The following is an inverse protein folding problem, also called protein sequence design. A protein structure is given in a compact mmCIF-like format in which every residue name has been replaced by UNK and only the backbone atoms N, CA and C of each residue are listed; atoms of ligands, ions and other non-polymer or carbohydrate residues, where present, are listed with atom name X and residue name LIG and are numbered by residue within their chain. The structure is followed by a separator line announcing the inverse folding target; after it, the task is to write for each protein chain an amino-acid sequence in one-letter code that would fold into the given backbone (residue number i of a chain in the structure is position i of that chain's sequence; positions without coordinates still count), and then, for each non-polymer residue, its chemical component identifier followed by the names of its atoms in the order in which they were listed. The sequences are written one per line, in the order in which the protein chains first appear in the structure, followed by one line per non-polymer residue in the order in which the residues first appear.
data_IF_712501599418
#
_entry.id   IF_712501599418
#
_cell.length_a   1.000
_cell.length_b   1.000
_cell.length_c   1.000
_cell.angle_alpha   90.00
_cell.angle_beta   90.00
_cell.angle_gamma   90.00
#
_symmetry.space_group_name_H-M   'P 1'
#
loop_
_entity.id
_entity.type
_entity.pdbx_description
1 polymer ?
#
# COMPACT_ATOMS: atom_id res chain seq x y z
N UNK A 1 -17.90 56.37 -2.63
CA UNK A 1 -16.84 55.03 -1.86
C UNK A 1 -17.59 54.55 -1.29
N UNK A 2 -18.37 53.46 -2.67
CA UNK A 2 -19.21 52.06 -2.65
C UNK A 2 -18.58 50.76 -2.08
N UNK A 3 -18.98 50.42 -1.17
CA UNK A 3 -18.23 48.89 -0.66
C UNK A 3 -18.20 48.34 -1.94
N UNK A 4 -17.48 47.59 -2.16
CA UNK A 4 -17.55 46.35 -3.66
C UNK A 4 -18.13 44.96 -2.21
N UNK A 5 -19.23 44.81 -2.50
CA UNK A 5 -19.56 43.57 -2.38
C UNK A 5 -18.70 42.00 -3.36
N UNK A 6 -17.88 41.82 -2.70
CA UNK A 6 -17.64 40.48 -3.33
C UNK A 6 -18.37 39.40 -3.58
N UNK A 7 -19.10 39.53 -4.38
CA UNK A 7 -20.05 38.63 -4.77
C UNK A 7 -18.80 37.49 -4.90
N UNK A 8 -18.65 36.56 -4.08
CA UNK A 8 -18.05 35.39 -4.02
C UNK A 8 -19.73 34.25 -4.49
N UNK A 9 -19.87 34.00 -5.84
CA UNK A 9 -20.72 33.19 -6.57
C UNK A 9 -20.04 31.94 -5.89
N UNK A 10 -21.21 31.87 -4.53
CA UNK A 10 -20.66 29.85 -4.52
C UNK A 10 -21.39 29.56 -5.83
N UNK A 11 -20.64 29.14 -6.47
CA UNK A 11 -20.63 27.74 -7.66
C UNK A 11 -21.77 26.74 -6.72
N UNK A 12 -22.94 26.85 -7.43
CA UNK A 12 -24.12 25.60 -7.16
C UNK A 12 -22.95 24.03 -7.33
N UNK A 13 -22.70 23.82 -6.66
CA UNK A 13 -22.46 21.91 -6.56
C UNK A 13 -23.32 21.93 -7.98
N UNK A 14 -22.75 21.54 -9.02
CA UNK A 14 -23.03 21.10 -10.08
C UNK A 14 -22.85 19.89 -9.64
N UNK A 15 -23.57 18.94 -10.25
CA UNK A 15 -23.58 17.55 -10.57
C UNK A 15 -22.04 16.88 -11.52
N UNK A 16 -21.22 17.67 -11.45
CA UNK A 16 -20.54 18.32 -12.40
C UNK A 16 -19.11 17.77 -11.91
N UNK A 17 -18.28 17.76 -10.89
CA UNK A 17 -17.19 17.66 -10.10
C UNK A 17 -17.02 16.30 -9.55
N UNK A 18 -16.44 15.98 -10.59
CA UNK A 18 -15.88 14.18 -10.19
C UNK A 18 -14.60 14.65 -9.42
N UNK A 19 -13.95 15.17 -8.55
CA UNK A 19 -12.44 15.42 -8.05
C UNK A 19 -12.81 16.16 -7.04
N UNK A 20 -13.58 16.08 -6.05
CA UNK A 20 -14.47 17.04 -5.12
C UNK A 20 -14.93 18.63 -5.19
N UNK A 21 -14.56 19.51 -4.68
CA UNK A 21 -15.50 20.85 -5.13
C UNK A 21 -14.43 21.49 -6.18
N UNK A 22 -13.16 21.27 -6.00
CA UNK A 22 -11.78 22.08 -6.76
C UNK A 22 -11.78 23.04 -5.98
N UNK A 23 -12.26 23.50 -4.93
CA UNK A 23 -11.80 24.51 -3.34
C UNK A 23 -10.41 24.53 -2.90
N UNK A 24 -9.53 23.17 -3.16
CA UNK A 24 -7.90 22.34 -3.10
C UNK A 24 -7.63 23.02 -3.64
N UNK A 25 -6.74 24.37 -3.21
CA UNK A 25 -5.40 24.92 -4.79
C UNK A 25 -4.30 23.75 -5.21
N UNK A 26 -3.63 24.54 -5.97
CA UNK A 26 -2.28 24.10 -6.20
C UNK A 26 -1.92 23.70 -5.12
N UNK A 27 -0.86 22.26 -5.04
CA UNK A 27 -0.10 21.47 -4.10
C UNK A 27 1.06 21.51 -4.64
N UNK A 28 2.50 22.09 -4.28
CA UNK A 28 3.69 21.41 -4.73
C UNK A 28 4.33 21.18 -3.33
N UNK A 29 5.23 20.33 -3.33
CA UNK A 29 6.20 19.39 -2.20
C UNK A 29 7.99 19.67 -3.30
N UNK A 30 8.44 20.46 -2.22
CA UNK A 30 9.47 21.57 -1.74
C UNK A 30 10.59 20.96 -1.34
N UNK A 31 11.64 22.00 -0.83
CA UNK A 31 12.53 22.35 0.11
C UNK A 31 12.01 22.81 0.96
N UNK A 32 11.19 23.31 0.90
CA UNK A 32 9.65 24.34 1.91
C UNK A 32 9.21 23.60 2.83
N UNK A 33 8.71 22.34 1.81
CA UNK A 33 7.63 21.44 2.49
C UNK A 33 6.59 21.12 1.59
N UNK A 34 5.05 20.62 2.05
CA UNK A 34 4.25 21.34 1.37
C UNK A 34 3.61 22.88 1.32
N UNK A 35 3.06 23.41 0.02
CA UNK A 35 2.92 24.29 -0.09
C UNK A 35 1.55 24.36 -0.76
N UNK A 36 0.37 25.22 -0.93
CA UNK A 36 -0.25 25.08 -1.30
C UNK A 36 -1.00 26.23 -1.79
N UNK A 37 -1.86 26.68 -2.83
CA UNK A 37 -2.17 28.28 -3.83
C UNK A 37 -3.73 28.04 -3.85
N UNK A 38 -4.13 28.44 -3.84
CA UNK A 38 -5.95 29.35 -4.18
C UNK A 38 -5.93 30.23 -5.32
N UNK A 39 -4.48 31.11 -6.10
CA UNK A 39 -4.72 31.77 -6.91
C UNK A 39 -3.67 31.52 -8.15
N UNK A 40 -3.48 30.04 -8.27
CA UNK A 40 -3.07 29.61 -9.86
C UNK A 40 -1.44 29.77 -9.76
N UNK A 41 -0.72 29.47 -8.35
CA UNK A 41 0.62 29.10 -8.16
C UNK A 41 1.23 30.99 -7.80
N UNK A 42 0.44 32.10 -7.61
CA UNK A 42 0.92 33.05 -7.39
C UNK A 42 1.34 33.70 -6.22
N UNK A 43 0.36 33.14 -5.14
CA UNK A 43 0.78 33.02 -3.66
C UNK A 43 0.64 31.64 -2.94
N UNK A 44 1.60 31.62 -2.54
CA UNK A 44 2.27 29.88 -2.12
C UNK A 44 2.01 30.29 -0.19
N UNK A 45 1.47 28.92 0.28
CA UNK A 45 0.99 29.11 1.66
C UNK A 45 1.72 27.91 2.05
N UNK A 46 2.35 27.40 3.39
CA UNK A 46 3.19 26.07 3.82
C UNK A 46 1.42 25.71 4.13
N UNK A 47 1.37 24.47 4.22
CA UNK A 47 0.56 23.11 4.83
C UNK A 47 1.14 22.67 6.05
N UNK A 48 0.41 23.32 6.73
CA UNK A 48 1.01 23.55 8.43
C UNK A 48 0.96 22.11 8.67
N UNK A 49 -0.39 21.36 8.28
CA UNK A 49 -0.54 19.98 9.40
C UNK A 49 0.66 18.90 8.55
N UNK A 50 1.18 19.59 7.44
CA UNK A 50 1.89 18.38 7.09
C UNK A 50 3.58 18.59 7.56
N UNK A 51 4.39 17.12 7.74
CA UNK A 51 5.90 17.23 7.96
C UNK A 51 6.35 17.02 7.21
N UNK A 52 7.52 17.90 7.19
CA UNK A 52 8.96 17.91 6.71
C UNK A 52 9.88 16.99 7.30
N UNK A 53 10.54 16.58 7.65
CA UNK A 53 12.05 16.11 7.83
C UNK A 53 12.98 14.73 6.63
N UNK A 54 14.08 15.23 6.49
CA UNK A 54 14.85 15.25 5.76
C UNK A 54 14.46 14.88 4.30
N UNK A 55 13.84 15.55 3.11
CA UNK A 55 13.07 15.68 2.05
C UNK A 55 11.76 14.42 2.01
N UNK A 56 11.26 14.24 3.47
CA UNK A 56 10.40 13.80 3.14
C UNK A 56 8.84 14.22 3.76
N UNK A 57 8.12 14.62 3.00
CA UNK A 57 6.63 14.93 3.47
C UNK A 57 5.52 14.12 4.12
N UNK A 58 5.25 14.14 4.97
CA UNK A 58 4.34 13.05 5.41
C UNK A 58 2.91 13.63 5.52
N UNK A 59 1.99 13.28 5.04
CA UNK A 59 0.24 13.65 5.14
C UNK A 59 0.12 12.91 6.72
N UNK A 60 -0.48 13.67 7.21
CA UNK A 60 -1.32 13.32 8.44
C UNK A 60 -2.03 11.62 8.24
N UNK A 61 -2.16 10.67 8.72
CA UNK A 61 -3.56 9.59 8.84
C UNK A 61 -2.99 9.13 10.30
N UNK A 62 -4.29 8.30 10.34
CA UNK A 62 -4.79 7.41 11.88
C UNK A 62 -3.81 6.03 11.68
N UNK A 63 -2.76 5.82 12.96
CA UNK A 63 -2.59 3.99 12.57
C UNK A 63 -4.17 3.36 12.43
N UNK A 64 -3.68 2.77 10.97
CA UNK A 64 -4.61 1.57 10.91
C UNK A 64 -5.65 2.20 10.34
N UNK A 65 -6.08 3.38 10.27
CA UNK A 65 -7.23 3.96 9.97
C UNK A 65 -7.81 4.28 8.28
N UNK A 66 -9.00 5.45 8.17
CA UNK A 66 -9.62 5.44 6.95
C UNK A 66 -8.14 5.68 6.21
N UNK A 67 -8.55 5.29 4.54
CA UNK A 67 -7.86 6.09 3.63
C UNK A 67 -7.51 7.55 3.79
N UNK A 68 -6.02 7.89 3.27
CA UNK A 68 -5.95 9.23 3.36
C UNK A 68 -6.41 9.98 1.86
N UNK A 69 -7.16 10.98 1.43
CA UNK A 69 -7.96 11.59 0.33
C UNK A 69 -6.70 12.90 0.63
N UNK A 70 -6.28 13.37 -0.59
CA UNK A 70 -5.89 14.70 -1.12
C UNK A 70 -6.61 15.00 -2.69
N UNK A 71 -7.26 16.26 -2.72
CA UNK A 71 -7.87 16.38 -3.66
C UNK A 71 -6.51 18.00 -4.18
N UNK A 72 -6.27 18.19 -5.11
CA UNK A 72 -5.25 19.08 -5.85
C UNK A 72 -6.02 19.64 -6.91
N UNK A 73 -5.95 21.10 -7.40
CA UNK A 73 -5.97 21.62 -8.94
C UNK A 73 -4.82 21.15 -9.69
N UNK A 74 -3.83 20.96 -9.56
CA UNK A 74 -2.57 20.73 -9.85
C UNK A 74 -1.26 19.90 -8.45
N UNK A 75 -0.84 19.12 -9.10
CA UNK A 75 0.26 18.44 -8.32
C UNK A 75 1.27 18.47 -8.39
N UNK A 76 2.43 18.93 -7.64
CA UNK A 76 3.93 18.92 -8.11
C UNK A 76 4.78 18.27 -7.15
N UNK A 77 5.76 16.93 -7.48
CA UNK A 77 6.26 16.78 -6.65
C UNK A 77 7.74 16.84 -6.94
N UNK A 78 8.67 17.34 -6.45
CA UNK A 78 9.84 17.79 -6.85
C UNK A 78 10.48 16.80 -6.84
N UNK A 79 11.79 16.60 -8.14
CA UNK A 79 13.06 16.24 -7.33
C UNK A 79 13.44 16.09 -6.24
N UNK A 80 14.10 14.46 -6.02
CA UNK A 80 14.62 14.08 -4.50
C UNK A 80 13.55 14.81 -3.20
N UNK A 81 12.47 14.78 -3.57
CA UNK A 81 11.21 14.63 -2.32
C UNK A 81 10.38 13.41 -2.50
N UNK A 82 10.34 12.88 -0.86
CA UNK A 82 9.43 11.85 -1.25
C UNK A 82 7.80 12.59 -0.50
N UNK A 83 6.75 12.31 -1.20
CA UNK A 83 5.29 12.49 -0.70
C UNK A 83 4.51 11.35 -0.14
N UNK A 84 4.44 11.05 1.05
CA UNK A 84 3.37 9.36 1.72
C UNK A 84 2.75 9.75 2.89
N UNK A 85 2.38 9.02 3.42
CA UNK A 85 1.39 9.20 4.91
C UNK A 85 2.37 9.04 5.76
N UNK A 86 2.07 9.33 6.68
CA UNK A 86 3.03 9.58 8.66
C UNK A 86 2.51 7.93 9.40
N UNK A 87 1.67 7.83 9.18
CA UNK A 87 1.21 6.16 9.21
C UNK A 87 0.23 5.59 8.72
N UNK A 88 0.63 4.07 9.10
CA UNK A 88 -0.02 2.84 8.00
C UNK A 88 -1.44 3.44 7.84
N UNK A 89 -2.25 2.91 7.03
CA UNK A 89 -3.60 3.07 6.56
C UNK A 89 -4.02 2.48 5.44
N UNK A 90 -5.67 2.76 5.28
CA UNK A 90 -6.47 1.68 3.86
C UNK A 90 -5.52 2.18 3.02
N UNK A 91 -4.98 3.22 2.72
CA UNK A 91 -4.70 3.36 1.36
C UNK A 91 -4.11 5.41 1.03
N UNK A 92 -3.80 5.61 0.16
CA UNK A 92 -3.59 6.97 -0.49
C UNK A 92 -4.16 6.93 -1.68
N UNK A 93 -5.16 8.16 -1.49
CA UNK A 93 -6.10 8.50 -2.47
C UNK A 93 -5.75 9.97 -3.57
N UNK A 94 -5.33 9.65 -4.37
CA UNK A 94 -4.99 11.43 -4.82
C UNK A 94 -6.19 11.89 -6.05
N UNK A 95 -6.77 13.19 -5.84
CA UNK A 95 -7.78 13.30 -6.94
C UNK A 95 -6.80 14.92 -7.23
N UNK A 96 -6.62 15.05 -9.06
CA UNK A 96 -6.20 15.55 -9.41
C UNK A 96 -6.76 16.72 -10.37
N UNK A 97 -7.46 17.53 -10.54
CA UNK A 97 -8.25 18.15 -11.34
C UNK A 97 -8.06 18.83 -12.76
N UNK A 98 -6.33 19.12 -12.74
CA UNK A 98 -5.33 19.59 -13.44
C UNK A 98 -4.57 18.51 -13.75
N UNK A 99 -2.57 18.60 -14.09
CA UNK A 99 -2.07 17.72 -13.93
C UNK A 99 -1.18 17.54 -12.95
N UNK A 100 -1.21 16.21 -13.03
CA UNK A 100 -0.19 16.03 -12.18
C UNK A 100 1.11 16.02 -12.65
N UNK A 101 2.84 16.34 -11.72
CA UNK A 101 4.02 16.54 -12.58
C UNK A 101 5.07 15.82 -10.92
N UNK A 102 5.39 14.31 -11.12
CA UNK A 102 5.52 13.27 -10.49
C UNK A 102 7.42 13.19 -10.84
N UNK A 103 8.38 14.23 -10.06
CA UNK A 103 9.32 14.03 -10.45
C UNK A 103 10.48 13.80 -9.18
N UNK A 104 9.85 13.87 -7.92
CA UNK A 104 10.66 12.85 -6.78
C UNK A 104 9.69 11.53 -6.52
N UNK A 105 9.30 11.40 -5.38
CA UNK A 105 8.51 10.27 -5.13
C UNK A 105 7.14 10.43 -4.45
N UNK A 106 6.32 9.30 -4.98
CA UNK A 106 5.21 9.82 -4.45
C UNK A 106 5.15 7.57 -3.43
N UNK A 107 4.93 7.16 -2.79
CA UNK A 107 4.99 6.29 -2.03
C UNK A 107 4.05 5.66 -0.75
N UNK A 108 3.28 4.60 -0.58
CA UNK A 108 3.10 3.71 0.16
C UNK A 108 3.49 2.47 0.17
N UNK A 109 5.26 2.63 -0.03
CA UNK A 109 6.11 1.84 1.01
C UNK A 109 5.76 1.73 2.72
N UNK A 110 6.02 0.18 2.55
CA UNK A 110 6.12 0.11 4.16
C UNK A 110 4.87 0.88 4.69
N UNK A 111 3.71 0.79 4.23
CA UNK A 111 2.48 1.93 4.76
C UNK A 111 1.15 0.75 4.95
N UNK A 112 0.89 0.12 4.02
CA UNK A 112 0.30 -1.34 4.35
C UNK A 112 -0.65 -1.17 5.78
N UNK A 113 -2.09 -0.96 6.05
CA UNK A 113 -2.49 -1.30 7.27
C UNK A 113 -2.23 -2.77 7.52
N UNK A 114 -2.87 -2.90 9.11
CA UNK A 114 -2.85 -4.12 9.73
C UNK A 114 -4.85 -3.77 9.92
N UNK A 115 -5.78 -4.16 8.77
CA UNK A 115 -7.22 -4.25 8.68
C UNK A 115 -7.70 -5.52 7.96
N UNK A 116 -8.59 -6.34 8.70
CA UNK A 116 -9.71 -7.50 7.84
C UNK A 116 -10.61 -6.55 6.93
N UNK A 117 -10.67 -7.05 5.50
CA UNK A 117 -11.45 -5.70 4.64
C UNK A 117 -12.90 -5.77 4.89
N UNK A 118 -12.99 -7.57 5.52
CA UNK A 118 -14.83 -8.00 5.82
C UNK A 118 -15.06 -7.42 6.95
N UNK A 119 -14.39 -6.60 7.85
CA UNK A 119 -14.64 -5.90 9.07
C UNK A 119 -15.39 -4.59 8.98
N UNK A 120 -16.63 -4.19 9.14
CA UNK A 120 -17.56 -3.01 9.29
C UNK A 120 -16.85 -2.76 10.96
N UNK A 121 -16.25 -3.10 12.12
CA UNK A 121 -16.25 -2.76 12.94
C UNK A 121 -15.17 -2.96 13.81
N UNK A 122 -14.63 -2.49 14.87
CA UNK A 122 -13.37 -3.35 15.88
C UNK A 122 -13.63 -4.24 16.07
N UNK A 123 -12.74 -4.79 15.38
CA UNK A 123 -11.96 -6.57 15.93
C UNK A 123 -10.60 -6.83 16.60
N UNK A 124 -10.11 -8.13 16.80
CA UNK A 124 -8.82 -8.23 17.19
C UNK A 124 -7.55 -8.65 15.86
N UNK A 125 -8.41 -8.30 14.63
CA UNK A 125 -7.86 -7.69 13.41
C UNK A 125 -8.02 -7.03 12.79
N UNK A 126 -8.62 -6.31 13.42
CA UNK A 126 -9.45 -4.87 12.78
C UNK A 126 -9.32 -3.45 13.79
N UNK A 127 -7.98 -3.05 14.75
CA UNK A 127 -7.92 -2.43 15.68
C UNK A 127 -9.05 -1.16 15.98
N UNK A 128 -9.05 -0.01 13.55
CA UNK A 128 -9.65 1.06 13.81
C UNK A 128 -10.59 0.27 12.48
N UNK A 129 -12.02 0.72 13.11
CA UNK A 129 -12.70 0.31 12.28
C UNK A 129 -12.85 1.67 11.32
N UNK A 130 -13.63 1.54 9.82
CA UNK A 130 -13.95 1.91 8.98
C UNK A 130 -14.78 3.07 9.20
N UNK A 131 -14.37 4.62 8.84
CA UNK A 131 -14.99 5.51 9.49
C UNK A 131 -16.57 5.74 8.73
N UNK A 132 -16.71 4.63 7.89
CA UNK A 132 -18.13 4.98 6.71
C UNK A 132 -18.59 3.65 7.61
N UNK A 133 -18.53 2.82 8.01
CA UNK A 133 -18.87 1.85 8.93
C UNK A 133 -19.16 0.47 8.43
N UNK A 134 -18.62 0.54 6.89
CA UNK A 134 -19.15 -0.53 5.89
C UNK A 134 -17.70 -1.52 6.11
N UNK A 135 -17.41 -2.61 5.66
CA UNK A 135 -16.86 -3.55 4.72
C UNK A 135 -16.58 -3.58 3.52
N UNK A 136 -15.66 -3.68 3.16
CA UNK A 136 -15.40 -4.06 1.79
C UNK A 136 -15.98 -5.06 0.90
N UNK A 137 -16.93 -4.88 0.07
CA UNK A 137 -17.63 -5.79 -0.58
C UNK A 137 -17.24 -6.92 -1.63
N UNK A 138 -17.80 -7.65 -1.51
CA UNK A 138 -16.97 -9.27 -1.72
C UNK A 138 -16.40 -9.59 -3.07
N UNK A 139 -16.67 -8.30 -4.36
CA UNK A 139 -16.51 -8.45 -5.15
C UNK A 139 -15.24 -7.34 -5.32
N UNK A 140 -14.67 -6.63 -3.86
CA UNK A 140 -13.52 -6.21 -3.61
C UNK A 140 -13.65 -4.85 -3.68
N UNK A 141 -12.85 -3.47 -3.60
CA UNK A 141 -13.08 -2.21 -3.33
C UNK A 141 -13.17 -2.01 -5.66
N UNK A 142 -14.59 -1.21 -5.41
CA UNK A 142 -14.33 -0.81 -6.62
C UNK A 142 -14.16 0.35 -6.98
N UNK A 143 -13.31 0.42 -8.16
CA UNK A 143 -13.21 2.01 -8.84
C UNK A 143 -14.26 2.14 -10.15
N UNK A 144 -14.86 2.82 -10.58
CA UNK A 144 -16.01 3.39 -11.56
C UNK A 144 -15.01 4.89 -12.25
N UNK A 145 -14.54 4.67 -13.78
CA UNK A 145 -14.83 6.14 -14.16
C UNK A 145 -15.18 5.98 -15.71
N UNK A 146 -15.88 6.81 -16.43
CA UNK A 146 -16.35 7.14 -17.44
C UNK A 146 -14.97 7.26 -18.03
N UNK A 147 -14.80 6.26 -19.75
CA UNK A 147 -13.64 5.99 -20.70
C UNK A 147 -14.32 5.67 -21.63
N UNK A 148 -14.14 6.63 -22.58
CA UNK A 148 -14.63 6.38 -24.07
C UNK A 148 -13.69 4.95 -24.58
N UNK A 149 -14.75 4.09 -25.51
CA UNK A 149 -14.07 2.66 -25.90
C UNK A 149 -14.28 1.70 -24.68
N UNK A 150 -14.62 1.83 -23.21
CA UNK A 150 -14.81 1.00 -22.54
C UNK A 150 -16.40 0.41 -22.31
N UNK A 151 -16.70 -0.49 -22.45
CA UNK A 151 -17.69 -1.62 -22.02
C UNK A 151 -18.45 -1.67 -20.83
N UNK A 152 -17.75 -1.28 -20.13
CA UNK A 152 -18.12 -2.21 -18.58
C UNK A 152 -19.49 -1.43 -18.21
N UNK A 153 -20.01 -2.42 -16.68
CA UNK A 153 -21.34 -1.52 -15.98
C UNK A 153 -21.29 -1.59 -14.82
N UNK A 154 -21.52 -0.67 -14.04
CA UNK A 154 -21.25 -0.45 -12.83
C UNK A 154 -22.34 0.95 -12.16
N UNK A 155 -23.61 -0.33 -11.92
CA UNK A 155 -24.64 1.38 -10.69
C UNK A 155 -24.83 0.95 -9.72
N UNK A 156 -24.47 -0.35 -8.75
CA UNK A 156 -24.08 0.14 -7.26
C UNK A 156 -23.28 1.14 -6.94
N UNK A 157 -23.69 1.53 -5.31
CA UNK A 157 -23.37 2.73 -4.66
C UNK A 157 -22.38 2.21 -3.90
N UNK A 158 -21.92 0.88 -3.68
CA UNK A 158 -21.09 0.51 -3.01
C UNK A 158 -19.20 0.76 -2.81
N UNK A 159 -19.40 2.12 -3.36
CA UNK A 159 -18.14 2.73 -3.79
C UNK A 159 -17.30 3.27 -3.19
N UNK A 160 -16.33 2.88 -2.73
CA UNK A 160 -15.02 3.35 -1.69
C UNK A 160 -15.62 2.33 -0.21
N UNK A 161 -16.34 1.37 0.06
CA UNK A 161 -16.94 0.87 1.07
C UNK A 161 -15.45 -0.03 1.62
N UNK A 162 -15.52 0.60 2.94
CA UNK A 162 -14.19 -0.09 3.69
C UNK A 162 -13.14 0.95 4.16
N UNK A 163 -13.36 1.95 3.04
CA UNK A 163 -11.88 2.91 2.98
C UNK A 163 -12.05 4.24 3.85
N UNK A 164 -13.71 4.27 4.38
CA UNK A 164 -13.19 5.27 4.99
C UNK A 164 -14.79 6.58 4.66
N UNK A 165 -15.40 7.36 5.22
CA UNK A 165 -16.13 8.36 4.90
C UNK A 165 -16.07 9.12 3.59
N UNK A 166 -14.74 10.11 3.77
CA UNK A 166 -14.27 10.29 3.02
C UNK A 166 -13.75 10.31 1.78
N UNK A 167 -13.55 8.68 1.24
CA UNK A 167 -13.08 8.50 0.26
C UNK A 167 -15.13 7.68 -0.39
N UNK A 168 -15.67 7.38 0.78
CA UNK A 168 -17.51 7.11 0.12
C UNK A 168 -17.53 8.19 -0.30
N UNK A 169 -17.80 9.55 0.41
CA UNK A 169 -18.12 10.58 -0.01
C UNK A 169 -17.78 11.19 -1.54
N UNK A 170 -16.22 10.95 -1.58
CA UNK A 170 -15.17 11.72 -2.54
C UNK A 170 -16.22 10.45 -4.03
N UNK A 171 -16.26 9.12 -3.57
CA UNK A 171 -16.84 8.05 -4.99
C UNK A 171 -18.01 8.62 -5.29
N UNK A 172 -19.34 8.83 -4.67
CA UNK A 172 -20.61 9.03 -4.22
C UNK A 172 -20.84 9.98 -5.26
N UNK A 173 -19.84 11.10 -5.68
CA UNK A 173 -19.84 12.10 -7.19
C UNK A 173 -19.57 11.47 -8.29
N UNK A 174 -19.39 10.21 -8.56
CA UNK A 174 -18.83 9.53 -9.34
C UNK A 174 -20.02 8.86 -10.34
N UNK A 175 -20.35 9.25 -11.68
CA UNK A 175 -21.52 9.17 -12.81
C UNK A 175 -21.43 7.49 -12.56
N UNK A 176 -22.59 6.77 -12.63
CA UNK A 176 -22.87 5.27 -12.86
C UNK A 176 -22.21 5.05 -14.24
N UNK A 177 -21.68 4.23 -14.69
CA UNK A 177 -21.07 3.32 -15.63
C UNK A 177 -21.75 2.53 -16.56
N UNK A 178 -22.27 2.88 -17.54
CA UNK A 178 -23.59 1.45 -18.24
C UNK A 178 -23.13 1.47 -19.95
N UNK A 179 -22.21 0.87 -20.09
CA UNK A 179 -21.18 0.52 -21.59
C UNK A 179 -20.95 1.44 -21.76
N UNK A 180 -20.24 2.39 -20.89
CA UNK A 180 -19.52 3.67 -21.55
C UNK A 180 -18.08 4.13 -20.52
N UNK A 181 -17.40 3.11 -20.00
CA UNK A 181 -16.18 3.28 -18.89
C UNK A 181 -15.83 2.15 -18.23
N UNK A 182 -14.99 2.46 -17.94
CA UNK A 182 -13.72 1.43 -17.19
C UNK A 182 -14.13 1.16 -15.49
N UNK A 183 -14.48 -0.30 -15.24
CA UNK A 183 -14.70 -0.91 -13.47
C UNK A 183 -13.61 -1.71 -13.43
N UNK A 184 -12.94 -1.15 -12.26
CA UNK A 184 -11.76 -1.63 -11.28
C UNK A 184 -12.16 -2.29 -10.49
N UNK A 185 -12.06 -3.62 -10.16
CA UNK A 185 -12.10 -4.65 -8.46
C UNK A 185 -11.05 -4.80 -8.47
N UNK A 186 -10.33 -4.34 -7.13
CA UNK A 186 -9.47 -4.74 -5.99
C UNK A 186 -9.94 -5.51 -5.27
N UNK A 187 -9.32 -6.78 -5.55
CA UNK A 187 -10.16 -8.04 -4.97
C UNK A 187 -9.45 -7.76 -3.38
N UNK A 188 -10.76 -8.14 -2.35
CA UNK A 188 -10.26 -8.09 -0.78
C UNK A 188 -9.13 -9.38 -0.55
N UNK A 189 -8.64 -10.32 -1.01
CA UNK A 189 -7.80 -11.11 -0.87
C UNK A 189 -6.77 -10.84 -1.97
N UNK A 190 -5.89 -10.09 -1.27
CA UNK A 190 -4.37 -10.69 -2.20
C UNK A 190 -3.94 -11.82 -3.03
N UNK A 191 -2.71 -11.77 -3.11
CA UNK A 191 -1.48 -13.06 -3.27
C UNK A 191 -1.71 -13.57 -2.20
N UNK A 192 -1.75 -14.94 -2.13
CA UNK A 192 -1.53 -15.89 -1.33
C UNK A 192 -0.64 -15.59 -0.04
N UNK A 193 -0.39 -15.85 0.94
CA UNK A 193 0.80 -15.89 2.26
C UNK A 193 1.75 -17.57 1.88
N UNK A 194 2.78 -17.67 1.74
CA UNK A 194 3.99 -18.61 1.55
C UNK A 194 3.96 -19.46 2.85
N UNK A 195 3.14 -20.74 2.02
CA UNK A 195 3.33 -22.02 3.11
C UNK A 195 4.19 -22.28 3.89
N UNK A 196 4.71 -22.97 4.86
CA UNK A 196 5.10 -23.16 5.62
C UNK A 196 6.57 -23.83 5.09
N UNK A 197 7.69 -22.94 5.01
CA UNK A 197 9.15 -23.70 4.64
C UNK A 197 9.35 -24.89 5.50
N UNK A 198 9.91 -26.23 4.72
CA UNK A 198 9.72 -27.61 5.27
C UNK A 198 11.25 -27.52 5.79
N UNK A 199 11.27 -28.93 6.91
CA UNK A 199 12.55 -29.12 7.79
C UNK A 199 13.03 -29.80 7.03
N UNK A 200 14.38 -30.47 7.15
CA UNK A 200 15.64 -31.21 6.53
C UNK A 200 15.01 -32.28 5.46
N UNK A 201 15.73 -32.39 4.45
CA UNK A 201 16.31 -33.30 3.83
C UNK A 201 17.65 -33.21 3.56
N UNK A 202 18.54 -34.20 3.87
CA UNK A 202 20.28 -34.22 4.42
C UNK A 202 20.85 -33.48 3.02
N UNK A 203 21.43 -32.68 3.10
CA UNK A 203 22.42 -31.94 1.70
C UNK A 203 21.39 -30.99 0.63
N UNK A 204 20.10 -30.68 0.87
CA UNK A 204 19.79 -29.76 -0.07
C UNK A 204 19.47 -28.35 0.35
N UNK A 205 19.74 -27.32 -0.06
CA UNK A 205 19.70 -26.22 -0.06
C UNK A 205 17.68 -25.91 0.27
N UNK A 206 17.30 -25.49 1.11
CA UNK A 206 16.11 -25.07 1.80
C UNK A 206 16.18 -23.84 0.80
N UNK A 207 15.29 -23.33 0.41
CA UNK A 207 14.21 -22.37 -0.23
C UNK A 207 12.99 -22.18 -0.13
N UNK A 208 12.87 -21.63 1.43
CA UNK A 208 12.06 -21.37 1.59
C UNK A 208 10.41 -21.09 0.37
N UNK A 209 8.94 -21.37 0.42
CA UNK A 209 8.40 -21.06 -0.41
C UNK A 209 8.01 -19.29 -0.39
N UNK A 210 8.14 -19.07 -1.84
CA UNK A 210 8.00 -17.39 -2.09
C UNK A 210 6.13 -17.07 -1.78
N UNK A 211 5.99 -15.97 -0.98
CA UNK A 211 4.53 -15.24 -1.53
C UNK A 211 4.01 -15.35 -2.96
N UNK A 212 2.31 -15.49 -3.34
CA UNK A 212 1.83 -15.55 -4.21
C UNK A 212 1.58 -14.39 -4.88
N UNK A 213 1.60 -13.75 -5.94
CA UNK A 213 0.97 -12.56 -7.07
C UNK A 213 -0.49 -12.97 -7.25
N UNK A 214 -1.47 -11.60 -7.35
CA UNK A 214 -2.34 -11.82 -7.68
C UNK A 214 -2.86 -10.58 -8.59
N UNK A 215 -3.74 -10.64 -9.77
CA UNK A 215 -3.49 -9.36 -10.56
C UNK A 215 -4.73 -8.73 -10.22
N UNK A 216 -4.58 -7.50 -10.09
CA UNK A 216 -4.87 -5.61 -9.84
C UNK A 216 -4.77 -5.85 -7.95
N UNK A 217 -4.20 -6.73 -7.68
CA UNK A 217 -3.93 -6.65 -6.21
C UNK A 217 -2.28 -6.64 -5.49
N UNK A 218 -2.31 -6.16 -3.82
CA UNK A 218 -0.72 -6.31 -3.49
C UNK A 218 -0.71 -8.17 -2.95
N UNK A 219 0.67 -8.24 -3.15
CA UNK A 219 0.97 -9.80 -3.10
C UNK A 219 1.19 -10.25 -1.92
N UNK A 220 1.17 -11.05 -1.44
CA UNK A 220 1.52 -12.28 -0.09
C UNK A 220 3.17 -12.06 0.49
N UNK A 221 2.98 -12.52 1.77
CA UNK A 221 4.03 -12.89 2.44
C UNK A 221 4.71 -13.74 2.25
N UNK A 222 6.39 -13.89 2.20
CA UNK A 222 7.30 -14.94 2.05
C UNK A 222 7.42 -15.78 3.57
N UNK A 223 7.99 -17.16 3.08
CA UNK A 223 8.08 -18.07 4.76
C UNK A 223 9.39 -17.70 4.73
N UNK A 224 9.78 -17.67 6.18
CA UNK A 224 11.36 -18.09 6.86
C UNK A 224 11.77 -19.48 6.49
N UNK A 225 13.20 -19.42 6.44
CA UNK A 225 13.69 -20.45 6.60
C UNK A 225 13.27 -21.34 8.05
N UNK A 226 13.67 -22.88 7.69
CA UNK A 226 13.76 -23.49 8.83
C UNK A 226 15.33 -24.40 9.47
N UNK A 227 15.76 -24.32 10.61
CA UNK A 227 16.91 -24.80 10.87
C UNK A 227 16.27 -26.69 11.66
N UNK A 228 16.30 -27.21 11.17
CA UNK A 228 16.25 -28.72 12.17
C UNK A 228 17.88 -29.10 12.59
N UNK A 229 17.88 -29.52 13.26
CA UNK A 229 18.98 -30.10 14.50
C UNK A 229 18.62 -31.83 13.55
N UNK A 230 19.82 -32.38 13.39
CA UNK A 230 20.04 -33.78 13.22
C UNK A 230 18.66 -34.76 13.90
N UNK A 231 17.68 -35.30 13.07
CA UNK A 231 16.43 -35.64 13.48
C UNK A 231 15.30 -34.50 14.09
N UNK A 232 15.24 -33.28 13.95
CA UNK A 232 14.26 -32.06 14.14
C UNK A 232 13.15 -31.96 13.41
N UNK A 233 11.87 -32.34 13.21
CA UNK A 233 10.68 -32.00 12.42
C UNK A 233 9.83 -30.88 12.82
N UNK A 234 10.98 -29.20 13.11
CA UNK A 234 10.42 -28.29 13.04
C UNK A 234 10.08 -27.47 12.16
N UNK A 235 9.15 -26.59 11.90
CA UNK A 235 8.77 -25.76 10.35
C UNK A 235 9.41 -24.28 10.71
N UNK A 236 8.86 -23.40 9.27
CA UNK A 236 9.23 -22.21 9.46
C UNK A 236 7.23 -22.29 9.55
N UNK A 237 7.30 -21.01 10.40
CA UNK A 237 5.70 -20.23 10.31
C UNK A 237 4.96 -19.89 8.99
N UNK A 238 3.97 -19.85 8.66
CA UNK A 238 3.10 -19.67 7.75
C UNK A 238 3.15 -17.82 7.55
N UNK A 239 3.44 -17.77 6.36
CA UNK A 239 2.78 -16.12 5.73
C UNK A 239 1.18 -15.92 5.97
N UNK A 240 1.12 -15.02 5.33
CA UNK A 240 -0.14 -13.94 5.39
C UNK A 240 -0.62 -13.62 4.17
N UNK A 241 -1.75 -14.21 3.72
CA UNK A 241 -2.08 -13.31 2.59
C UNK A 241 -2.08 -11.61 2.65
N UNK A 242 -2.09 -11.40 1.36
CA UNK A 242 -2.11 -9.90 1.02
C UNK A 242 -3.53 -9.43 1.19
N UNK A 243 -4.21 -8.16 1.13
CA UNK A 243 -5.79 -7.68 1.24
C UNK A 243 -5.58 -6.45 -0.24
N UNK A 244 -6.57 -5.89 -0.30
CA UNK A 244 -6.77 -4.51 -0.98
C UNK A 244 -6.43 -3.53 -0.30
N UNK A 245 -5.63 -3.39 0.76
CA UNK A 245 -5.00 -2.46 1.51
C UNK A 245 -3.65 -2.68 1.69
N UNK A 246 -3.18 -3.88 1.37
CA UNK A 246 -1.68 -4.02 2.70
C UNK A 246 -1.23 -6.00 1.52
N UNK A 247 0.32 -5.62 1.36
CA UNK A 247 0.62 -6.61 1.00
C UNK A 247 0.62 -7.75 2.60
N UNK A 248 1.13 -9.17 2.36
CA UNK A 248 1.10 -10.14 3.39
C UNK A 248 2.24 -9.77 4.09
N UNK A 249 2.63 -10.22 4.90
CA UNK A 249 3.70 -10.01 6.60
C UNK A 249 4.05 -11.53 6.28
N UNK A 250 5.59 -11.40 6.24
CA UNK A 250 6.59 -12.71 6.44
C UNK A 250 6.08 -13.30 7.69
N UNK A 251 6.26 -14.57 7.29
CA UNK A 251 6.87 -15.53 9.02
C UNK A 251 7.96 -15.86 9.53
N UNK A 252 8.31 -16.27 11.06
CA UNK A 252 9.11 -16.35 11.54
C UNK A 252 9.91 -17.58 11.61
N UNK A 253 10.72 -17.82 11.68
CA UNK A 253 11.84 -18.99 11.87
C UNK A 253 11.85 -20.01 13.13
N UNK A 254 11.55 -21.16 12.79
CA UNK A 254 11.50 -22.34 13.62
C UNK A 254 12.89 -22.85 13.74
N UNK A 255 13.41 -23.70 15.20
CA UNK A 255 14.70 -24.18 15.09
C UNK A 255 14.38 -25.46 16.00
N UNK A 256 15.05 -26.10 15.10
CA UNK A 256 15.14 -27.97 15.79
C UNK A 256 14.15 -28.34 15.82
N UNK A 257 13.01 -28.86 16.44
CA UNK A 257 11.92 -29.07 16.56
C UNK A 257 10.49 -28.74 16.91
N UNK A 258 10.78 -27.01 16.57
CA UNK A 258 9.76 -26.50 17.24
C UNK A 258 9.63 -25.29 15.94
N UNK A 259 8.11 -24.79 15.70
CA UNK A 259 7.57 -24.26 14.36
C UNK A 259 7.85 -22.95 14.79
N UNK A 260 8.66 -22.05 13.91
CA UNK A 260 8.22 -20.65 13.61
C UNK A 260 6.60 -19.96 13.90
N UNK A 261 6.67 -19.01 14.44
CA UNK A 261 5.16 -18.39 14.88
C UNK A 261 4.97 -17.52 13.38
N UNK A 262 3.40 -18.06 12.81
CA UNK A 262 2.52 -17.50 11.94
C UNK A 262 2.85 -16.18 12.02
N UNK A 263 2.89 -15.64 10.61
CA UNK A 263 2.74 -14.06 10.44
C UNK A 263 1.31 -13.75 10.80
N UNK A 264 1.02 -12.64 11.11
CA UNK A 264 -0.12 -11.85 12.00
C UNK A 264 -1.48 -11.56 10.26
N UNK A 265 -2.52 -12.08 10.47
CA UNK A 265 -3.45 -11.78 9.27
C UNK A 265 -3.05 -10.01 8.65
N UNK A 266 -3.68 -9.80 7.38
CA UNK A 266 -3.79 -8.46 6.44
C UNK A 266 -3.04 -7.31 6.98
N UNK A 267 -1.96 -7.64 6.90
CA UNK A 267 -0.60 -6.75 6.74
C UNK A 267 -0.56 -6.27 8.67
N UNK A 268 -0.63 -7.16 9.17
CA UNK A 268 -0.14 -7.50 10.33
C UNK A 268 0.95 -7.48 10.47
N UNK A 269 1.51 -7.68 12.08
CA UNK A 269 2.60 -7.99 12.62
C UNK A 269 3.41 -9.11 11.76
N UNK A 270 4.75 -9.16 11.12
CA UNK A 270 5.34 -10.48 10.83
C UNK A 270 5.71 -11.65 11.66
N UNK A 271 6.06 -12.55 11.90
CA UNK A 271 5.44 -14.34 12.47
C UNK A 271 7.32 -13.81 13.63
N UNK A 272 6.80 -13.98 14.58
CA UNK A 272 8.21 -14.37 15.68
C UNK A 272 9.13 -15.42 15.62
N UNK A 273 10.17 -15.22 15.94
CA UNK A 273 11.17 -16.44 16.10
C UNK A 273 10.51 -17.66 17.54
N UNK A 274 11.35 -18.72 16.96
CA UNK A 274 10.61 -19.75 18.05
C UNK A 274 11.27 -21.42 18.18
N UNK A 275 11.98 -21.17 19.46
CA UNK A 275 13.63 -21.59 19.68
C UNK A 275 13.16 -22.82 20.90
N UNK A 276 13.37 -24.37 20.98
CA UNK A 276 13.89 -24.70 21.64
C UNK A 276 15.10 -25.08 23.16
N UNK A 277 14.98 -23.74 24.01
CA UNK A 277 16.26 -23.56 25.22
C UNK A 277 17.37 -22.98 24.39
N UNK A 278 16.97 -21.92 23.13
CA UNK A 278 18.23 -21.16 22.70
C UNK A 278 17.71 -19.57 23.09
N UNK A 279 18.02 -18.98 23.82
CA UNK A 279 17.47 -17.41 23.83
C UNK A 279 18.51 -16.86 22.84
N UNK A 280 17.55 -16.21 21.67
CA UNK A 280 17.57 -14.93 20.90
C UNK A 280 18.80 -15.03 19.47
N UNK A 281 19.38 -16.22 19.15
CA UNK A 281 19.89 -16.03 17.51
C UNK A 281 19.30 -16.01 16.34
N UNK A 282 18.10 -15.50 16.46
CA UNK A 282 17.42 -16.19 14.91
C UNK A 282 16.52 -14.63 14.74
N UNK A 283 16.56 -14.02 13.66
CA UNK A 283 15.63 -12.84 12.82
C UNK A 283 14.10 -13.02 13.10
N UNK A 284 13.01 -12.13 13.17
CA UNK A 284 11.52 -12.32 13.30
C UNK A 284 11.31 -12.10 11.41
N UNK A 285 10.35 -12.53 11.18
CA UNK A 285 9.69 -12.42 10.02
C UNK A 285 9.28 -10.75 9.58
N UNK A 286 9.30 -9.68 8.41
CA UNK A 286 8.95 -8.95 8.22
C UNK A 286 7.28 -8.71 8.01
N UNK A 287 6.94 -7.32 8.84
CA UNK A 287 5.75 -7.20 8.86
C UNK A 287 5.63 -5.51 9.04
N UNK A 288 4.46 -5.67 9.35
CA UNK A 288 3.82 -4.13 10.30
C UNK A 288 3.28 -4.18 11.33
N UNK A 289 4.06 -3.77 12.56
CA UNK A 289 5.73 -4.29 12.38
C UNK A 289 6.21 -5.74 12.15
N UNK A 290 7.49 -5.47 12.46
CA UNK A 290 7.98 -6.87 11.98
C UNK A 290 8.18 -7.76 13.34
N UNK A 291 8.09 -9.02 13.13
CA UNK A 291 8.04 -9.45 14.60
C UNK A 291 9.59 -10.27 15.22
N UNK A 292 8.99 -10.09 16.43
CA UNK A 292 10.49 -10.58 17.54
C UNK A 292 11.00 -11.49 17.09
N UNK A 293 12.79 -10.69 17.17
CA UNK A 293 13.62 -12.14 17.08
C UNK A 293 14.85 -11.00 17.19
N UNK A 294 16.54 -11.39 16.92
CA UNK A 294 17.71 -10.83 17.11
C UNK A 294 18.45 -11.16 15.88
N UNK A 295 18.00 -9.91 14.69
CA UNK A 295 17.18 -9.28 14.69
C UNK A 295 15.57 -9.49 14.70
N UNK A 296 15.05 -8.15 15.07
CA UNK A 296 13.92 -8.15 14.67
C UNK A 296 13.58 -8.12 13.24
N UNK A 297 12.65 -8.46 12.85
CA UNK A 297 11.85 -8.49 11.13
C UNK A 297 11.89 -6.90 10.89
N UNK A 298 12.01 -6.65 9.28
CA UNK A 298 11.88 -5.11 8.93
C UNK A 298 10.56 -4.85 8.93
N UNK A 299 10.15 -3.36 9.05
CA UNK A 299 9.18 -3.14 9.39
C UNK A 299 8.83 -2.91 7.95
N UNK A 300 7.59 -2.64 7.62
CA UNK A 300 6.79 -2.61 6.44
C UNK A 300 6.17 -3.48 5.86
N UNK A 301 4.70 -3.04 5.15
CA UNK A 301 4.02 -4.14 3.99
C UNK A 301 3.73 -2.68 2.61
N UNK A 302 3.85 -3.64 1.66
CA UNK A 302 3.69 -2.35 0.63
C UNK A 302 1.56 -2.25 0.80
N UNK A 303 1.54 -0.75 0.31
CA UNK A 303 0.50 -0.10 0.63
C UNK A 303 -0.51 0.31 -0.89
N UNK A 304 -1.93 0.53 -0.60
CA UNK A 304 -2.49 1.03 -1.86
C UNK A 304 -2.55 2.68 -1.89
N UNK A 305 -1.94 2.34 -2.96
CA UNK A 305 -1.78 3.94 -3.95
C UNK A 305 -2.34 4.08 -5.06
N UNK A 306 -3.70 5.07 -5.42
CA UNK A 306 -4.12 5.63 -6.14
C UNK A 306 -3.89 7.07 -6.71
N UNK A 307 -3.45 7.60 -7.83
CA UNK A 307 -3.57 8.48 -8.52
C UNK A 307 -4.72 8.94 -9.58
N UNK A 308 -5.47 9.38 -9.41
CA UNK A 308 -6.53 9.67 -10.79
C UNK A 308 -6.67 11.30 -11.02
N UNK A 309 -5.62 11.56 -11.71
CA UNK A 309 -6.12 13.18 -12.80
C UNK A 309 -6.58 13.05 -13.89
N UNK A 310 -7.51 13.99 -13.60
CA UNK A 310 -7.79 14.86 -15.16
C UNK A 310 -7.19 15.18 -16.11
N UNK A 311 -6.30 15.80 -16.26
CA UNK A 311 -5.51 16.06 -16.41
C UNK A 311 -4.17 15.49 -17.18
N UNK A 312 -2.85 15.91 -17.68
CA UNK A 312 -1.55 15.03 -17.49
C UNK A 312 -1.05 14.20 -16.77
N UNK A 313 -0.56 13.22 -16.76
CA UNK A 313 0.70 12.97 -15.38
C UNK A 313 1.93 12.96 -16.20
N UNK A 314 2.65 13.51 -15.61
CA UNK A 314 4.23 13.63 -16.43
C UNK A 314 5.48 13.66 -15.14
N UNK A 315 6.70 13.69 -15.54
CA UNK A 315 7.67 13.36 -14.80
C UNK A 315 8.75 12.20 -14.82
N UNK A 316 9.68 11.89 -14.28
CA UNK A 316 11.10 11.33 -14.70
C UNK A 316 10.81 10.35 -12.66
N UNK A 317 10.11 10.72 -11.61
CA UNK A 317 10.39 10.21 -10.36
C UNK A 317 9.97 8.60 -10.48
N UNK A 318 8.97 8.02 -8.99
CA UNK A 318 8.95 6.95 -8.58
C UNK A 318 8.09 7.50 -7.98
N UNK A 319 6.52 6.26 -8.50
CA UNK A 319 5.58 5.40 -7.76
C UNK A 319 6.21 4.07 -7.15
N UNK A 320 5.65 4.20 -5.77
CA UNK A 320 6.30 3.23 -4.88
C UNK A 320 5.32 2.38 -3.82
N UNK A 321 5.41 1.03 -3.56
CA UNK A 321 4.13 0.60 -2.99
C UNK A 321 5.15 -0.97 -2.76
N UNK A 322 6.32 -0.59 -1.79
CA UNK A 322 7.33 -2.19 -1.79
C UNK A 322 6.81 -2.70 -0.38
N UNK A 323 7.30 -4.24 -0.20
CA UNK A 323 7.05 -4.57 0.88
C UNK A 323 8.87 -5.05 1.31
N UNK A 324 9.36 -5.32 3.01
CA UNK A 324 10.17 -5.36 3.24
C UNK A 324 11.06 -6.49 3.00
N UNK A 325 12.11 -6.18 2.46
CA UNK A 325 12.87 -7.52 2.58
C UNK A 325 13.18 -8.78 4.16
N UNK A 326 13.41 -9.91 3.50
CA UNK A 326 14.27 -10.47 4.77
C UNK A 326 14.91 -10.17 5.59
N UNK A 327 15.00 -10.68 6.81
CA UNK A 327 16.00 -10.40 7.77
C UNK A 327 17.04 -11.51 7.88
N UNK A 328 18.25 -11.46 7.86
CA UNK A 328 19.07 -12.78 7.47
C UNK A 328 20.08 -12.62 9.26
N UNK A 329 20.05 -13.61 10.04
CA UNK A 329 21.06 -13.62 11.40
C UNK A 329 21.39 -15.12 11.78
N UNK A 330 22.89 -14.77 11.89
CA UNK A 330 23.64 -16.25 12.16
C UNK A 330 23.35 -17.17 10.82
N UNK A 331 21.87 -17.96 11.29
CA UNK A 331 21.76 -19.14 11.14
C UNK A 331 20.61 -19.08 10.58
N UNK A 332 19.01 -18.50 10.26
CA UNK A 332 18.15 -18.33 9.79
C UNK A 332 17.79 -16.97 9.37
N UNK A 333 16.77 -17.20 8.57
CA UNK A 333 16.04 -15.82 7.80
C UNK A 333 14.69 -15.76 7.92
N UNK A 334 14.36 -14.82 8.70
CA UNK A 334 12.65 -14.47 8.32
C UNK A 334 12.25 -14.33 7.08
N UNK A 335 10.40 -14.65 7.31
CA UNK A 335 10.23 -14.11 5.92
C UNK A 335 9.83 -12.92 5.18
N UNK A 336 10.06 -12.53 4.10
CA UNK A 336 10.10 -11.27 3.75
C UNK A 336 8.21 -10.87 3.76
N UNK A 337 7.82 -9.99 3.51
CA UNK A 337 6.83 -9.24 3.35
C UNK A 337 6.40 -8.85 2.00
N UNK A 338 4.86 -8.79 1.70
CA UNK A 338 4.68 -8.67 0.00
C UNK A 338 4.37 -7.26 -0.45
N UNK A 339 4.64 -7.17 -1.87
CA UNK A 339 4.52 -5.92 -2.05
C UNK A 339 2.88 -5.11 -2.48
N UNK A 340 2.67 -3.96 -2.54
CA UNK A 340 1.07 -3.09 -3.09
C UNK A 340 1.08 -2.76 -3.96
N UNK A 341 -0.33 -2.21 -4.19
CA UNK A 341 -1.14 -2.02 -5.24
C UNK A 341 -0.96 -0.52 -5.80
N UNK A 342 -0.75 0.13 -6.91
CA UNK A 342 -0.77 1.49 -7.47
C UNK A 342 -1.95 1.27 -8.89
N UNK A 343 -2.24 2.07 -8.60
CA UNK A 343 -3.58 2.62 -9.65
C UNK A 343 -3.10 3.60 -10.47
N UNK A 344 -3.26 3.77 -11.39
CA UNK A 344 -3.00 5.13 -12.11
C UNK A 344 -3.91 5.84 -13.46
N UNK A 345 -4.59 6.68 -13.00
CA UNK A 345 -5.51 7.12 -14.38
C UNK A 345 -5.53 8.94 -14.65
N UNK A 346 -5.46 8.64 -15.62
CA UNK A 346 -5.14 10.08 -16.58
C UNK A 346 -6.15 10.41 -17.30
N UNK A 347 -6.53 11.37 -17.72
CA UNK A 347 -7.70 12.43 -18.26
C UNK A 347 -7.14 12.82 -19.67
N UNK A 348 -5.62 13.58 -19.52
CA UNK A 348 -5.19 14.43 -20.59
C UNK A 348 -3.85 13.42 -21.29
N UNK A 349 -2.98 14.18 -21.43
CA UNK A 349 -1.62 13.05 -22.19
C UNK A 349 -0.62 12.20 -20.51
N UNK A 350 -0.16 10.96 -21.00
CA UNK A 350 0.78 10.47 -20.34
C UNK A 350 1.74 10.15 -20.78
N UNK A 351 2.81 11.83 -19.89
CA UNK A 351 4.30 11.23 -20.08
C UNK A 351 5.47 10.95 -19.34
N UNK A 352 4.81 10.26 -18.40
CA UNK A 352 5.79 10.35 -17.35
C UNK A 352 6.57 8.40 -17.90
N UNK A 353 8.17 9.01 -17.55
CA UNK A 353 9.06 8.08 -18.00
C UNK A 353 9.67 7.56 -16.56
N UNK A 354 9.24 7.75 -15.61
CA UNK A 354 9.82 7.19 -14.52
C UNK A 354 9.60 5.90 -13.79
N UNK A 355 9.71 5.55 -12.88
CA UNK A 355 9.54 4.27 -12.19
C UNK A 355 8.21 4.43 -11.83
N UNK A 356 7.79 2.83 -12.04
CA UNK A 356 6.41 2.13 -11.03
C UNK A 356 7.18 1.50 -10.30
N UNK A 357 7.18 1.35 -9.00
CA UNK A 357 7.77 -0.42 -8.46
C UNK A 357 6.76 -0.98 -6.96
N UNK A 358 6.11 -1.66 -7.53
CA UNK A 358 5.25 -2.51 -6.38
C UNK A 358 6.19 -4.38 -5.98
N UNK A 359 7.13 -3.77 -5.80
CA UNK A 359 7.86 -5.26 -5.30
C UNK A 359 7.97 -5.77 -4.10
N UNK A 360 7.87 -6.89 -4.09
CA UNK A 360 7.67 -7.93 -2.54
C UNK A 360 9.36 -7.64 -2.11
N UNK A 361 9.20 -7.82 -0.60
CA UNK A 361 10.56 -8.24 -0.29
C UNK A 361 11.05 -9.22 -0.68
N UNK A 362 12.61 -8.91 -0.74
CA UNK A 362 13.81 -9.62 -1.24
C UNK A 362 13.87 -10.98 -0.35
N UNK A 363 14.54 -12.15 -0.55
CA UNK A 363 14.94 -13.13 0.24
C UNK A 363 16.41 -12.59 0.67
N UNK A 364 16.47 -12.99 2.14
CA UNK A 364 17.69 -13.36 2.73
C UNK A 364 18.25 -14.68 2.53
N UNK A 365 19.91 -14.08 3.51
CA UNK A 365 20.77 -15.52 3.36
C UNK A 365 21.14 -15.84 4.14
N UNK A 366 21.69 -17.12 5.02
CA UNK A 366 22.58 -17.47 6.19
C UNK A 366 22.87 -18.83 5.63
N UNK A 367 24.68 -18.24 6.06
CA UNK A 367 25.29 -19.13 5.56
C UNK A 367 25.54 -19.84 7.36
N UNK A 368 25.20 -21.78 7.12
CA UNK A 368 25.88 -22.29 8.80
C UNK A 368 26.41 -23.55 8.48
N UNK A 369 27.06 -23.75 8.74
CA UNK A 369 27.92 -25.21 8.80
C UNK A 369 27.64 -26.01 7.12
N UNK A 370 28.59 -25.19 6.40
CA UNK A 370 27.96 -25.56 5.04
C UNK A 370 26.94 -25.72 4.24
N UNK A 371 25.60 -25.29 4.83
CA UNK A 371 24.33 -25.27 4.40
C UNK A 371 24.09 -23.70 4.12
N UNK A 372 23.39 -23.58 2.90
CA UNK A 372 22.38 -22.07 2.61
C UNK A 372 21.49 -22.18 3.48
N UNK A 373 20.90 -21.42 4.43
CA UNK A 373 19.69 -21.05 4.59
C UNK A 373 19.27 -19.94 3.69
N UNK A 374 17.98 -20.17 2.77
CA UNK A 374 17.10 -18.43 2.58
C UNK A 374 15.54 -18.83 2.54
N UNK A 375 15.32 -17.49 2.80
CA UNK A 375 13.68 -17.36 2.78
C UNK A 375 13.33 -17.69 1.71
N UNK A 376 11.87 -17.71 1.68
CA UNK A 376 10.74 -17.32 0.01
C UNK A 376 11.24 -16.12 0.00
N UNK A 377 10.80 -15.60 -1.54
CA UNK A 377 10.30 -13.90 -1.52
C UNK A 377 8.90 -13.38 -1.30
N UNK A 378 8.77 -12.25 -0.77
CA UNK A 378 7.65 -11.82 -1.06
C UNK A 378 6.99 -11.68 -2.07
N UNK A 379 5.52 -11.78 -2.48
CA UNK A 379 5.04 -11.70 -3.63
C UNK A 379 4.82 -10.00 -4.11
N UNK A 380 4.83 -10.09 -5.39
CA UNK A 380 4.91 -8.76 -5.66
C UNK A 380 3.75 -8.53 -5.97
N UNK A 381 3.10 -7.08 -5.33
CA UNK A 381 2.00 -6.38 -5.73
C UNK A 381 1.69 -6.16 -7.18
N UNK A 382 1.01 -5.03 -7.89
CA UNK A 382 0.33 -5.05 -9.23
C UNK A 382 0.64 -3.07 -9.38
N UNK A 383 0.40 -3.45 -10.61
CA UNK A 383 0.29 -1.65 -11.29
C UNK A 383 -0.88 -1.55 -11.76
N UNK A 384 -2.30 -1.17 -11.45
CA UNK A 384 -3.17 -0.87 -12.18
C UNK A 384 -3.28 0.17 -13.51
N UNK A 385 -2.74 0.24 -14.69
CA UNK A 385 -2.90 1.57 -15.54
C UNK A 385 -0.75 1.29 -16.18
N UNK A 386 -0.67 2.62 -16.58
CA UNK A 386 -1.99 4.09 -16.89
C UNK A 386 -2.82 3.74 -17.48
N UNK A 387 -4.66 3.73 -17.38
CA UNK A 387 -5.49 4.04 -17.70
C UNK A 387 -5.69 5.46 -18.19
N UNK A 388 -6.31 5.23 -19.54
CA UNK A 388 -7.15 6.72 -19.81
C UNK A 388 -8.75 6.81 -19.57
N UNK A 389 -8.78 7.94 -19.07
CA UNK A 389 -10.61 8.03 -18.24
C UNK A 389 -10.74 8.94 -19.19
N UNK A 390 -12.57 9.49 -19.11
CA UNK A 390 -12.88 10.43 -19.60
C UNK A 390 -12.61 11.99 -18.83
N UNK A 391 -12.63 13.08 -19.44
CA UNK A 391 -12.68 14.53 -18.75
C UNK A 391 -13.71 14.98 -17.98
#
# INVERSE_FOLDING_TARGET
MSWLRRRIQRAKSGKGNWFGDGSDGDIRITSAGAEQSFDGGVTWSTISTWTLVDSVVSIPSEQDGDMVVINAVNLTVDEGYLLTIANRCRGLLIYCTGNATINGTLSMTARGCHANPADATVTSDTPVAPSDGNAVPSEGLIIRRLAAGHTDTHTDATLGYGCGQTVVDSEANQPEVTGNGVVIAIPRVGGTGAEPGGGYGDGVRNIAPSGGTKANAPGGGGSASHMGNSGGTGYAGQASDGTCFSGGPGSGPGHGSITGDDAAPYGGAGGDFSANGLTNYYPGGSGNPGGSGTPNGNNGTGGLLLLISRGGVTGTGSFESEGAAAVAYSAAVGGPSGGGLIGLFHGGAWTFTGDISFAGGVDGYAPLYGTAQRSGFGGDGDCIGPIKIDQ
#
